data_IF_136869920946
#
_entry.id   IF_136869920946
#
_cell.length_a   1.000
_cell.length_b   1.000
_cell.length_c   1.000
_cell.angle_alpha   90.00
_cell.angle_beta   90.00
_cell.angle_gamma   90.00
#
_symmetry.space_group_name_H-M   'P 1'
#
loop_
_entity.id
_entity.type
_entity.pdbx_description
1 polymer ?
#
# COMPACT_ATOMS: atom_id res chain seq x y z
N UNK A 1 53.76 -33.95 7.75
CA UNK A 1 53.26 -32.51 7.57
C UNK A 1 51.92 -32.43 6.74
N UNK A 2 50.86 -33.22 6.85
CA UNK A 2 49.62 -32.80 6.02
C UNK A 2 48.18 -32.04 6.48
N UNK A 3 48.15 -30.87 6.03
CA UNK A 3 46.72 -30.48 6.49
C UNK A 3 45.61 -30.60 6.21
N UNK A 4 44.59 -31.26 7.26
CA UNK A 4 43.59 -31.57 7.06
C UNK A 4 42.34 -30.70 6.73
N UNK A 5 41.88 -31.06 5.25
CA UNK A 5 40.73 -30.37 4.78
C UNK A 5 39.35 -30.37 5.85
N UNK A 6 39.59 -29.35 6.59
CA UNK A 6 37.53 -28.90 7.26
C UNK A 6 36.68 -28.71 5.83
N UNK A 7 35.42 -29.88 6.17
CA UNK A 7 34.59 -29.58 5.31
C UNK A 7 33.84 -28.47 5.87
N UNK A 8 33.59 -27.55 5.54
CA UNK A 8 32.31 -26.59 5.83
C UNK A 8 31.04 -27.19 5.60
N UNK A 9 30.42 -27.37 6.00
CA UNK A 9 28.92 -27.78 5.92
C UNK A 9 28.42 -26.71 5.32
N UNK A 10 28.02 -26.05 4.42
CA UNK A 10 27.12 -25.08 4.40
C UNK A 10 25.64 -25.81 4.21
N UNK A 11 24.67 -25.43 5.83
CA UNK A 11 23.28 -25.58 6.14
C UNK A 11 22.68 -24.44 5.20
N UNK A 12 22.51 -24.74 3.96
CA UNK A 12 21.43 -23.76 3.39
C UNK A 12 20.01 -23.62 3.90
N UNK A 13 19.88 -22.66 4.62
CA UNK A 13 18.66 -22.52 5.57
C UNK A 13 17.89 -22.38 3.94
N UNK A 14 17.18 -23.10 4.09
CA UNK A 14 15.92 -22.77 2.67
C UNK A 14 14.59 -22.41 3.66
N UNK A 15 14.32 -21.31 3.57
CA UNK A 15 13.05 -20.73 4.16
C UNK A 15 12.88 -19.45 3.61
N UNK A 16 12.11 -18.79 3.56
CA UNK A 16 10.72 -19.22 3.62
C UNK A 16 10.01 -19.46 2.43
N UNK A 17 9.39 -20.57 1.65
CA UNK A 17 8.57 -20.78 0.85
C UNK A 17 6.83 -20.78 1.41
N UNK A 18 6.93 -21.41 2.88
CA UNK A 18 5.97 -21.38 3.47
C UNK A 18 4.44 -20.05 3.97
N UNK A 19 5.61 -19.05 4.14
CA UNK A 19 4.37 -17.76 4.09
C UNK A 19 3.74 -17.43 2.89
N UNK A 20 4.53 -17.30 2.24
CA UNK A 20 3.89 -17.12 0.75
C UNK A 20 2.18 -17.97 0.33
N UNK A 21 2.49 -19.13 0.53
CA UNK A 21 1.75 -20.29 0.21
C UNK A 21 0.31 -19.86 1.12
N UNK A 22 0.73 -18.97 2.79
CA UNK A 22 -0.92 -18.87 3.48
C UNK A 22 -1.25 -17.89 2.71
N UNK A 23 -0.89 -17.17 2.77
CA UNK A 23 -1.31 -15.27 1.98
C UNK A 23 -1.82 -15.48 0.75
N UNK A 24 -1.41 -16.51 -0.41
CA UNK A 24 -2.24 -16.90 -1.37
C UNK A 24 -3.67 -17.86 -0.84
N UNK A 25 -3.86 -18.21 -0.27
CA UNK A 25 -4.66 -18.86 0.72
C UNK A 25 -5.68 -18.06 1.14
N UNK A 26 -5.31 -17.59 1.71
CA UNK A 26 -6.29 -16.70 2.68
C UNK A 26 -6.93 -15.44 2.11
N UNK A 27 -6.38 -14.62 0.97
CA UNK A 27 -7.80 -13.64 0.04
C UNK A 27 -7.76 -14.52 -1.54
N UNK A 28 -7.56 -15.85 -1.84
CA UNK A 28 -8.07 -16.14 -2.64
C UNK A 28 -9.99 -16.42 -3.42
N UNK A 29 -10.44 -16.55 -2.59
CA UNK A 29 -11.77 -16.58 -2.10
C UNK A 29 -12.15 -14.88 -2.85
N UNK A 30 -12.48 -13.69 -1.92
CA UNK A 30 -11.84 -12.77 -2.45
C UNK A 30 -11.98 -12.09 -3.61
N UNK A 31 -10.46 -12.42 -3.66
CA UNK A 31 -9.47 -12.18 -5.40
C UNK A 31 -10.13 -12.69 -6.28
N UNK A 32 -10.56 -13.61 -6.41
CA UNK A 32 -11.44 -14.59 -7.25
C UNK A 32 -12.62 -14.10 -7.72
N UNK A 33 -13.74 -13.24 -6.70
CA UNK A 33 -14.65 -12.52 -6.86
C UNK A 33 -14.65 -11.53 -6.99
N UNK A 34 -14.12 -10.78 -6.62
CA UNK A 34 -13.54 -9.25 -7.25
C UNK A 34 -12.69 -9.01 -8.65
N UNK A 35 -11.87 -10.03 -8.95
CA UNK A 35 -11.27 -10.23 -10.42
C UNK A 35 -12.72 -10.84 -11.32
N UNK A 36 -13.77 -10.76 -10.90
CA UNK A 36 -14.79 -10.97 -11.70
C UNK A 36 -15.69 -9.93 -12.27
N UNK A 37 -15.64 -8.61 -11.76
CA UNK A 37 -16.54 -6.98 -11.79
C UNK A 37 -16.16 -7.42 -13.09
N UNK A 38 -17.15 -6.92 -13.82
CA UNK A 38 -17.22 -6.85 -15.77
C UNK A 38 -17.02 -5.72 -16.01
N UNK A 39 -16.57 -5.59 -17.17
CA UNK A 39 -15.94 -4.47 -17.74
C UNK A 39 -16.81 -3.12 -17.74
N UNK A 40 -18.38 -3.35 -17.64
CA UNK A 40 -19.14 -2.39 -17.81
C UNK A 40 -19.53 -1.43 -17.14
N UNK A 41 -19.27 -2.42 -15.33
CA UNK A 41 -18.89 -1.82 -14.07
C UNK A 41 -17.66 -0.89 -13.55
N UNK A 42 -16.81 -1.15 -14.68
CA UNK A 42 -15.86 -1.03 -14.11
C UNK A 42 -15.34 0.74 -14.34
N UNK A 43 -16.90 1.61 -14.64
CA UNK A 43 -16.45 2.78 -15.47
C UNK A 43 -16.23 4.08 -14.81
N UNK A 44 -16.75 4.12 -13.15
CA UNK A 44 -17.23 4.85 -12.44
C UNK A 44 -16.68 4.27 -10.81
N UNK A 45 -16.51 5.16 -9.75
CA UNK A 45 -16.18 4.55 -8.64
C UNK A 45 -17.25 3.99 -7.84
N UNK A 46 -18.49 4.39 -8.45
CA UNK A 46 -19.79 3.81 -8.06
C UNK A 46 -20.38 2.89 -8.24
N UNK A 47 -19.97 2.71 -9.62
CA UNK A 47 -20.44 0.84 -10.17
C UNK A 47 -19.61 0.01 -9.49
N UNK A 48 -18.08 0.37 -9.20
CA UNK A 48 -16.95 -0.86 -8.64
C UNK A 48 -17.60 -0.77 -7.25
N UNK A 49 -18.30 0.58 -6.23
CA UNK A 49 -18.38 -0.06 -5.30
C UNK A 49 -19.65 -0.25 -4.74
N UNK A 50 -20.49 -0.38 -5.83
CA UNK A 50 -22.14 -0.96 -5.82
C UNK A 50 -21.56 -2.60 -6.20
N UNK A 51 -20.58 -3.30 -7.17
CA UNK A 51 -20.57 -4.23 -7.30
C UNK A 51 -19.52 -4.87 -5.83
N UNK A 52 -18.64 -3.84 -5.46
CA UNK A 52 -18.16 -4.17 -4.25
C UNK A 52 -18.95 -4.31 -2.72
N UNK A 53 -20.11 -3.61 -2.77
CA UNK A 53 -20.72 -3.73 -1.48
C UNK A 53 -22.14 -5.18 -1.70
N UNK A 54 -22.28 -5.06 -2.99
CA UNK A 54 -23.20 -6.43 -3.38
C UNK A 54 -22.67 -7.75 -2.85
N UNK A 55 -21.59 -7.93 -3.07
CA UNK A 55 -20.58 -9.01 -2.92
C UNK A 55 -20.06 -9.32 -1.79
N UNK A 56 -19.30 -8.56 -0.74
CA UNK A 56 -18.99 -8.11 0.53
C UNK A 56 -19.75 -7.16 1.49
N UNK A 57 -19.25 -7.80 2.72
CA UNK A 57 -20.04 -7.31 3.51
C UNK A 57 -19.09 -6.42 4.62
N UNK A 58 -18.37 -6.87 5.07
CA UNK A 58 -16.88 -6.75 5.95
C UNK A 58 -15.86 -5.96 5.23
N UNK A 59 -15.18 -4.61 6.22
CA UNK A 59 -14.56 -4.03 5.89
C UNK A 59 -13.13 -5.10 5.22
N UNK A 60 -12.64 -5.93 6.01
CA UNK A 60 -11.58 -6.68 5.46
C UNK A 60 -12.03 -6.96 3.78
N UNK A 61 -12.44 -7.57 3.89
CA UNK A 61 -13.13 -8.25 2.10
C UNK A 61 -13.03 -6.99 1.32
N UNK A 62 -14.12 -6.28 1.96
CA UNK A 62 -14.22 -4.72 1.04
C UNK A 62 -12.53 -4.29 0.30
N UNK A 63 -11.85 -3.99 1.46
CA UNK A 63 -10.40 -2.97 1.18
C UNK A 63 -9.83 -4.32 0.55
N UNK A 64 -9.86 -5.53 0.78
CA UNK A 64 -9.13 -6.81 0.00
C UNK A 64 -9.61 -6.66 -1.73
N UNK A 65 -10.96 -6.55 -2.04
CA UNK A 65 -11.84 -6.65 -2.80
C UNK A 65 -10.84 -5.62 -3.86
N UNK A 66 -11.58 -4.34 -3.49
CA UNK A 66 -10.83 -2.90 -4.06
C UNK A 66 -9.34 -3.30 -4.34
N UNK A 67 -8.11 -3.48 -3.50
CA UNK A 67 -6.93 -3.45 -3.45
C UNK A 67 -6.64 -4.40 -4.70
N UNK A 68 -7.03 -5.32 -4.40
CA UNK A 68 -6.40 -6.52 -5.83
C UNK A 68 -7.14 -6.20 -7.24
N UNK A 69 -8.45 -5.20 -7.24
CA UNK A 69 -9.30 -4.81 -7.98
C UNK A 69 -8.10 -3.79 -9.16
N UNK A 70 -8.07 -2.57 -8.44
CA UNK A 70 -6.98 -1.85 -8.25
C UNK A 70 -5.74 -1.73 -8.95
N UNK A 71 -4.80 -3.45 -8.01
CA UNK A 71 -3.06 -3.64 -8.65
C UNK A 71 -3.30 -4.38 -9.59
N UNK A 72 -4.38 -5.37 -10.11
CA UNK A 72 -5.17 -5.98 -11.52
C UNK A 72 -5.30 -5.23 -12.59
N UNK A 73 -6.05 -3.87 -12.56
CA UNK A 73 -6.21 -3.86 -13.87
C UNK A 73 -6.13 -2.05 -13.84
N UNK A 74 -5.08 -1.58 -13.51
CA UNK A 74 -4.35 -0.18 -13.62
C UNK A 74 -2.65 -1.06 -14.15
N UNK A 75 -2.69 -0.09 -14.71
CA UNK A 75 -0.82 -0.21 -14.72
C UNK A 75 0.09 1.10 -14.34
N UNK A 76 1.08 0.92 -13.81
CA UNK A 76 1.77 2.03 -13.71
C UNK A 76 2.44 3.01 -14.59
N UNK A 77 1.93 4.13 -14.66
CA UNK A 77 2.43 5.09 -15.93
C UNK A 77 3.85 6.24 -15.98
N UNK A 78 4.93 4.26 -16.12
CA UNK A 78 6.22 4.97 -15.99
C UNK A 78 6.48 6.33 -17.18
N UNK A 79 5.77 6.50 -18.23
CA UNK A 79 5.69 7.67 -19.02
C UNK A 79 5.73 8.95 -18.63
N UNK A 80 4.74 9.03 -17.44
CA UNK A 80 4.61 10.58 -16.84
C UNK A 80 4.71 10.37 -15.40
N UNK A 81 5.43 9.56 -14.57
CA UNK A 81 5.69 9.29 -13.49
C UNK A 81 6.07 10.39 -12.88
N UNK A 82 7.00 11.26 -13.22
CA UNK A 82 7.57 12.30 -12.56
C UNK A 82 6.94 13.63 -13.24
N UNK A 83 5.79 13.62 -13.76
CA UNK A 83 4.76 14.51 -14.07
C UNK A 83 3.30 15.05 -12.96
N UNK A 84 4.06 15.25 -11.64
CA UNK A 84 2.81 15.20 -10.71
C UNK A 84 1.97 16.49 -11.20
N UNK A 85 1.22 15.94 -11.18
CA UNK A 85 -0.31 17.68 -11.81
C UNK A 85 -0.87 18.17 -10.77
N UNK A 86 0.26 18.62 -10.17
CA UNK A 86 -0.10 20.12 -9.04
C UNK A 86 -1.25 20.96 -8.77
N UNK A 87 -2.53 20.78 -10.38
CA UNK A 87 -3.15 21.45 -10.77
C UNK A 87 -4.42 20.63 -10.87
N UNK A 88 -4.09 19.24 -11.12
CA UNK A 88 -5.64 18.07 -11.39
C UNK A 88 -6.34 18.25 -10.07
N UNK A 89 -7.48 17.85 -10.18
CA UNK A 89 -8.56 17.39 -8.80
C UNK A 89 -8.29 16.24 -8.00
N UNK A 90 -9.07 16.00 -7.69
CA UNK A 90 -9.32 13.99 -6.92
C UNK A 90 -9.93 13.42 -8.00
N UNK A 91 -10.84 14.01 -8.46
CA UNK A 91 -11.48 13.91 -9.30
C UNK A 91 -11.38 13.50 -11.16
N UNK A 92 -10.23 14.53 -11.29
CA UNK A 92 -9.42 14.10 -12.43
C UNK A 92 -8.62 12.78 -12.19
N UNK A 93 -7.13 12.86 -11.10
CA UNK A 93 -6.61 11.92 -10.57
C UNK A 93 -7.35 10.35 -11.04
N UNK A 94 -8.91 10.06 -9.96
CA UNK A 94 -9.96 8.96 -10.55
C UNK A 94 -9.94 8.82 -12.06
N UNK A 95 -10.41 9.82 -12.54
CA UNK A 95 -10.80 9.53 -13.82
C UNK A 95 -9.88 8.93 -14.88
N UNK A 96 -9.04 9.70 -14.73
CA UNK A 96 -7.42 9.47 -15.73
C UNK A 96 -7.42 7.80 -15.29
N UNK A 97 -7.33 7.32 -14.11
CA UNK A 97 -6.74 5.78 -13.77
C UNK A 97 -7.85 4.76 -14.23
N UNK A 98 -9.29 5.43 -14.13
CA UNK A 98 -10.35 4.45 -14.89
C UNK A 98 -10.19 4.56 -16.53
N UNK A 99 -10.26 5.57 -16.36
CA UNK A 99 -10.61 5.57 -17.84
C UNK A 99 -9.36 4.99 -19.23
N UNK A 100 -7.75 5.36 -18.66
CA UNK A 100 -6.79 5.35 -19.35
C UNK A 100 -6.07 3.67 -18.84
N UNK A 101 -6.98 3.61 -17.98
CA UNK A 101 -6.28 1.98 -17.17
C UNK A 101 -4.84 2.30 -16.89
N UNK A 102 -4.43 3.43 -16.77
CA UNK A 102 -2.89 3.69 -16.07
C UNK A 102 -2.73 4.38 -15.15
N UNK A 103 -1.71 5.16 -14.04
CA UNK A 103 -1.89 6.12 -12.89
C UNK A 103 -0.27 5.78 -12.59
N UNK A 104 -0.07 7.23 -11.62
CA UNK A 104 1.34 7.15 -11.29
C UNK A 104 0.93 7.07 -9.41
N UNK A 105 1.86 6.88 -8.37
CA UNK A 105 0.88 6.45 -6.85
C UNK A 105 -0.16 7.32 -6.61
N UNK A 106 -0.62 9.02 -6.97
CA UNK A 106 -1.17 9.44 -6.62
C UNK A 106 -2.82 9.08 -6.97
N UNK A 107 -2.84 8.80 -8.50
CA UNK A 107 -3.74 8.38 -9.02
C UNK A 107 -4.23 6.83 -8.54
N UNK A 108 -3.76 6.11 -8.04
CA UNK A 108 -3.31 4.71 -7.63
C UNK A 108 -4.43 4.92 -5.86
N UNK A 109 -3.47 5.79 -5.00
CA UNK A 109 -4.14 6.11 -3.76
C UNK A 109 -5.44 6.60 -3.45
N UNK A 110 -5.64 7.69 -4.72
CA UNK A 110 -6.75 8.18 -4.61
C UNK A 110 -8.16 7.63 -4.83
N UNK A 111 -7.83 6.64 -6.02
CA UNK A 111 -8.97 5.58 -6.85
C UNK A 111 -9.12 4.56 -5.31
N UNK A 112 -8.30 4.44 -4.72
CA UNK A 112 -8.01 3.22 -3.07
C UNK A 112 -9.46 4.03 -2.10
N UNK A 113 -8.74 5.52 -1.90
CA UNK A 113 -9.41 6.05 -1.11
C UNK A 113 -10.43 6.11 -1.25
N UNK A 114 -11.20 6.30 -2.65
CA UNK A 114 -12.13 7.02 -3.01
C UNK A 114 -13.69 5.58 -2.98
N UNK A 115 -12.43 4.50 -3.83
CA UNK A 115 -13.00 3.21 -3.47
C UNK A 115 -14.09 2.72 -1.94
N UNK A 116 -12.64 3.14 -1.31
CA UNK A 116 -13.31 2.70 0.23
C UNK A 116 -13.57 3.18 0.86
N UNK A 117 -14.05 4.49 0.89
CA UNK A 117 -15.02 5.68 1.49
C UNK A 117 -16.33 5.20 0.83
N UNK A 118 -16.77 5.12 -0.71
CA UNK A 118 -17.72 4.64 -0.94
C UNK A 118 -18.15 3.49 -0.48
N UNK A 119 -17.58 2.30 -0.31
CA UNK A 119 -18.02 1.07 0.44
C UNK A 119 -18.02 1.17 1.54
N UNK A 120 -18.18 2.33 2.56
CA UNK A 120 -18.45 2.40 4.11
C UNK A 120 -17.18 2.19 4.54
N UNK A 121 -16.01 2.17 4.20
CA UNK A 121 -14.64 2.06 5.04
C UNK A 121 -14.37 3.34 5.38
N UNK A 122 -13.47 3.99 6.75
CA UNK A 122 -13.15 5.11 6.27
C UNK A 122 -11.66 4.98 5.73
N UNK A 123 -10.95 6.59 4.98
CA UNK A 123 -9.89 6.11 4.12
C UNK A 123 -9.26 7.43 3.99
N UNK A 124 -7.91 7.07 3.94
CA UNK A 124 -6.93 8.69 3.74
C UNK A 124 -5.97 8.50 2.69
N UNK A 125 -5.55 9.17 1.82
CA UNK A 125 -5.04 9.58 1.47
C UNK A 125 -3.57 9.71 1.78
N UNK A 126 -2.15 9.39 1.83
CA UNK A 126 -1.13 9.75 2.39
C UNK A 126 -0.21 9.63 1.61
N UNK A 127 0.74 11.01 1.57
CA UNK A 127 1.90 11.69 1.31
C UNK A 127 3.23 11.29 1.64
N UNK A 128 4.01 11.14 1.46
CA UNK A 128 5.31 11.40 1.75
C UNK A 128 6.77 10.65 1.20
N UNK A 129 7.78 10.68 1.72
CA UNK A 129 8.62 10.21 0.79
C UNK A 129 8.66 8.35 1.04
N UNK A 130 9.61 7.59 0.08
CA UNK A 130 9.94 6.03 0.38
C UNK A 130 11.28 5.91 0.16
N UNK A 131 11.84 4.96 0.74
CA UNK A 131 13.17 4.52 0.69
C UNK A 131 12.94 3.10 0.28
N UNK A 132 14.17 3.13 -0.68
CA UNK A 132 14.62 1.83 -1.65
C UNK A 132 16.10 1.71 -1.67
N UNK A 133 16.64 0.75 -1.45
CA UNK A 133 18.04 0.49 -1.30
C UNK A 133 18.75 0.79 -0.49
N UNK A 134 18.06 1.30 1.11
CA UNK A 134 19.00 2.06 1.89
C UNK A 134 18.75 3.87 1.34
N UNK A 135 18.24 4.42 0.78
CA UNK A 135 18.16 5.81 0.36
C UNK A 135 16.80 5.78 0.13
N UNK A 136 16.52 7.43 0.70
CA UNK A 136 15.55 7.97 0.73
C UNK A 136 15.06 8.61 -0.84
N UNK A 137 14.22 8.15 -1.55
CA UNK A 137 13.94 8.99 -2.81
C UNK A 137 13.44 10.32 -2.54
N UNK A 138 13.96 10.94 -3.84
CA UNK A 138 13.37 12.53 -4.01
C UNK A 138 12.30 13.27 -4.37
N UNK A 139 12.51 12.04 -5.41
CA UNK A 139 10.15 11.83 -5.68
C UNK A 139 9.71 11.73 -4.77
N UNK A 140 8.39 12.55 -4.17
CA UNK A 140 7.35 12.33 -3.03
C UNK A 140 6.25 10.92 -3.73
N UNK A 141 5.81 10.21 -2.50
CA UNK A 141 4.99 9.31 -3.13
C UNK A 141 3.86 9.28 -2.42
N UNK A 142 2.98 8.40 -3.08
CA UNK A 142 1.12 8.85 -2.07
C UNK A 142 0.93 7.41 -2.18
N UNK A 143 0.30 7.03 -0.99
CA UNK A 143 -0.36 5.45 -0.56
C UNK A 143 -1.54 5.85 0.30
N UNK A 144 -2.24 4.61 0.88
CA UNK A 144 -3.85 5.28 1.24
C UNK A 144 -3.58 4.75 3.27
N UNK A 145 -4.45 4.90 3.97
CA UNK A 145 -4.88 4.23 5.00
C UNK A 145 -6.20 4.01 5.01
N UNK A 146 -6.54 2.76 5.66
CA UNK A 146 -8.27 2.56 6.29
C UNK A 146 -8.53 1.77 7.53
N UNK A 147 -8.87 2.14 7.95
CA UNK A 147 -9.67 1.83 9.72
C UNK A 147 -10.47 0.55 8.87
N UNK A 148 -9.96 -0.31 9.95
CA UNK A 148 -10.52 -1.73 9.74
C UNK A 148 -10.80 -2.33 11.23
N UNK A 149 -11.55 -2.44 11.72
CA UNK A 149 -11.86 -3.28 13.07
C UNK A 149 -11.32 -2.45 14.44
N UNK A 150 -11.67 -0.96 13.75
CA UNK A 150 -11.07 -0.07 14.79
C UNK A 150 -9.24 -0.02 15.04
N UNK A 151 -8.50 -0.57 13.78
CA UNK A 151 -7.27 -0.39 13.54
C UNK A 151 -6.86 0.43 12.22
N UNK A 152 -5.98 1.29 12.35
CA UNK A 152 -5.43 1.96 11.13
C UNK A 152 -4.35 0.79 10.39
N UNK A 153 -4.37 0.41 9.16
CA UNK A 153 -3.58 -0.10 8.48
C UNK A 153 -3.33 0.24 7.35
N UNK A 154 -2.10 0.09 6.22
CA UNK A 154 -1.61 0.96 5.67
C UNK A 154 -1.55 0.24 4.21
N UNK A 155 -1.87 0.97 2.82
CA UNK A 155 -1.98 0.22 1.85
C UNK A 155 -1.36 1.13 0.57
N UNK A 156 -0.50 0.11 0.20
CA UNK A 156 0.38 1.29 -0.79
C UNK A 156 -0.35 -0.17 -2.52
N UNK A 157 -1.19 0.18 -2.80
CA UNK A 157 -1.36 -0.40 -4.27
C UNK A 157 -1.38 -0.37 -5.65
N UNK A 158 -0.18 1.24 -5.61
CA UNK A 158 0.86 1.20 -6.70
C UNK A 158 1.99 0.03 -6.54
N UNK A 159 2.57 0.07 -5.54
CA UNK A 159 4.01 -1.21 -5.11
C UNK A 159 3.18 -2.76 -5.06
N UNK A 160 2.15 -2.71 -4.57
CA UNK A 160 1.00 -3.93 -4.50
C UNK A 160 0.67 -3.94 -5.96
N UNK A 161 0.82 -3.36 -6.63
CA UNK A 161 0.69 -3.89 -8.29
C UNK A 161 2.04 -4.71 -9.25
N UNK A 162 2.94 -4.53 -8.75
CA UNK A 162 3.96 -4.63 -9.72
C UNK A 162 5.46 -3.97 -8.89
N UNK A 163 6.59 -3.78 -10.22
CA UNK A 163 7.60 -3.30 -9.88
C UNK A 163 7.71 -2.74 -11.70
N UNK A 164 8.65 -1.50 -11.22
CA UNK A 164 9.56 -0.91 -12.17
C UNK A 164 10.83 -1.81 -12.40
N UNK A 165 11.27 -2.62 -13.71
CA UNK A 165 12.54 -2.67 -14.03
C UNK A 165 13.28 -2.36 -15.46
N UNK A 166 14.23 -1.82 -15.88
CA UNK A 166 14.44 -1.67 -17.14
C UNK A 166 13.74 -0.40 -17.90
N UNK A 167 13.15 0.28 -17.28
CA UNK A 167 11.99 1.12 -17.79
C UNK A 167 10.96 0.60 -17.98
N UNK A 168 10.39 -0.82 -17.75
CA UNK A 168 9.45 -1.35 -18.06
C UNK A 168 8.54 -1.53 -16.37
N UNK A 169 7.13 -1.65 -16.85
CA UNK A 169 6.44 -2.38 -15.38
C UNK A 169 6.47 -3.54 -15.47
N UNK A 170 6.57 -4.37 -14.73
CA UNK A 170 6.28 -5.55 -14.62
C UNK A 170 5.05 -5.93 -13.29
N UNK A 171 4.02 -6.12 -13.83
CA UNK A 171 2.76 -6.58 -13.04
C UNK A 171 3.00 -7.79 -11.99
N UNK A 172 3.12 -7.39 -10.98
CA UNK A 172 3.42 -9.11 -10.18
C UNK A 172 2.31 -8.27 -8.77
N UNK A 173 1.42 -9.19 -8.25
CA UNK A 173 0.85 -8.59 -7.12
C UNK A 173 1.61 -8.69 -5.46
N UNK A 174 1.76 -8.06 -4.75
CA UNK A 174 2.51 -8.11 -3.31
C UNK A 174 1.81 -7.83 -2.52
N UNK A 175 1.37 -8.75 -1.89
CA UNK A 175 0.26 -8.44 -1.08
C UNK A 175 1.08 -7.93 0.62
N UNK A 176 2.29 -7.77 0.58
CA UNK A 176 3.19 -6.87 1.92
C UNK A 176 2.84 -5.26 1.58
N UNK A 177 2.00 -5.04 0.49
CA UNK A 177 1.57 -3.64 0.54
C UNK A 177 0.09 -3.54 0.69
N UNK A 178 -1.05 -4.72 1.32
CA UNK A 178 -2.07 -4.62 1.42
C UNK A 178 -2.11 -4.95 3.00
N UNK A 179 -3.00 -3.68 3.53
CA UNK A 179 -3.09 -4.13 4.64
C UNK A 179 -2.16 -4.10 5.92
N UNK A 180 -1.10 -3.51 5.42
CA UNK A 180 0.34 -3.29 6.22
C UNK A 180 0.33 -2.45 7.35
N UNK A 181 0.89 -3.58 8.46
CA UNK A 181 1.25 -2.88 9.71
C UNK A 181 1.93 -1.36 9.81
N UNK A 182 1.56 -0.38 10.45
CA UNK A 182 2.23 1.01 10.58
C UNK A 182 3.70 0.87 10.58
N UNK A 183 3.78 -0.27 11.89
CA UNK A 183 5.38 -0.64 12.01
C UNK A 183 5.92 -0.77 11.10
N UNK A 184 5.56 -1.96 10.07
CA UNK A 184 6.02 -2.73 8.97
C UNK A 184 6.52 -1.59 7.80
N UNK A 185 5.06 -0.42 7.50
CA UNK A 185 5.51 0.20 6.10
C UNK A 185 6.31 1.57 6.74
N UNK A 186 6.29 2.05 7.74
CA UNK A 186 7.33 3.38 8.26
C UNK A 186 8.65 3.06 7.84
N UNK A 187 8.97 1.40 7.33
CA UNK A 187 10.43 0.89 7.14
C UNK A 187 10.85 1.39 5.70
N UNK A 188 10.08 1.76 5.24
CA UNK A 188 10.25 2.13 3.52
C UNK A 188 9.11 3.39 3.41
N UNK A 189 8.19 3.94 3.90
CA UNK A 189 7.34 4.82 3.56
C UNK A 189 7.20 5.85 4.95
N UNK A 190 7.33 6.91 4.91
CA UNK A 190 7.39 7.98 5.97
C UNK A 190 6.71 9.12 5.28
N UNK A 191 5.39 9.46 5.97
CA UNK A 191 4.72 10.41 5.79
C UNK A 191 5.35 12.26 5.87
N UNK A 192 4.96 12.88 5.37
CA UNK A 192 5.19 13.86 5.71
C UNK A 192 4.38 14.76 7.00
N UNK A 193 3.69 14.17 7.58
CA UNK A 193 2.94 14.55 8.55
C UNK A 193 2.68 13.50 9.54
N UNK A 194 3.82 13.91 10.70
CA UNK A 194 3.78 12.25 11.40
C UNK A 194 2.60 11.70 11.91
N UNK A 195 1.61 12.47 12.11
CA UNK A 195 0.21 11.92 12.51
C UNK A 195 -0.13 10.34 11.87
N UNK A 196 0.25 10.79 10.44
CA UNK A 196 -0.09 9.26 9.54
C UNK A 196 1.22 8.15 9.54
N UNK A 197 1.64 8.54 10.72
CA UNK A 197 2.72 6.98 10.84
C UNK A 197 1.67 6.03 11.47
N UNK A 198 0.63 6.60 12.28
CA UNK A 198 -0.25 5.28 13.10
C UNK A 198 0.79 4.49 14.32
N UNK A 199 2.03 5.35 15.04
CA UNK A 199 2.96 5.43 15.69
C UNK A 199 2.84 5.71 16.46
N UNK A 200 2.81 4.87 18.31
CA UNK A 200 2.89 5.58 19.33
C UNK A 200 3.75 6.60 19.70
N UNK A 201 5.16 5.87 19.06
CA UNK A 201 6.51 6.51 19.07
C UNK A 201 7.03 6.28 17.62
N UNK A 202 6.21 7.99 17.40
CA UNK A 202 6.77 8.38 15.84
C UNK A 202 8.49 8.45 15.48
N UNK A 203 8.65 8.07 14.34
CA UNK A 203 9.95 8.41 13.84
C UNK A 203 10.00 9.78 12.89
N UNK A 204 11.17 9.95 13.21
CA UNK A 204 11.43 11.17 12.90
C UNK A 204 12.34 10.95 11.14
N UNK A 205 12.62 11.85 10.80
CA UNK A 205 12.99 11.79 9.35
C UNK A 205 14.63 11.35 9.13
N UNK A 206 15.10 12.21 10.57
CA UNK A 206 16.61 11.39 10.21
C UNK A 206 16.67 9.97 10.73
N UNK A 207 15.96 9.35 11.75
CA UNK A 207 15.58 7.56 11.92
C UNK A 207 15.26 7.51 10.94
N UNK A 208 14.75 7.09 10.34
CA UNK A 208 14.13 6.99 8.72
C UNK A 208 15.22 6.87 8.04
N UNK A 209 15.61 7.90 7.68
CA UNK A 209 16.96 8.37 6.74
C UNK A 209 18.03 7.45 7.15
N UNK A 210 18.16 7.10 8.48
CA UNK A 210 19.41 6.66 9.13
C UNK A 210 18.71 4.91 9.03
N UNK A 211 17.51 4.41 9.03
CA UNK A 211 16.90 3.04 8.89
C UNK A 211 16.69 2.71 10.48
N UNK A 212 16.73 3.87 11.28
CA UNK A 212 16.60 3.69 12.40
C UNK A 212 14.66 3.37 13.16
N UNK A 213 13.86 2.60 12.35
CA UNK A 213 12.74 2.53 12.29
C UNK A 213 12.04 1.18 13.46
N UNK A 214 13.12 0.95 14.18
CA UNK A 214 12.42 0.14 15.44
C UNK A 214 11.36 1.20 16.16
N UNK A 215 10.49 0.43 16.88
CA UNK A 215 9.80 1.37 17.90
C UNK A 215 10.53 1.61 18.99
N UNK A 216 10.92 2.93 19.40
CA UNK A 216 11.21 2.91 20.86
C UNK A 216 10.71 3.34 21.94
N UNK A 217 10.33 2.81 23.11
CA UNK A 217 8.89 3.69 24.27
C UNK A 217 9.83 4.30 25.08
N UNK A 218 10.96 4.64 24.73
CA UNK A 218 11.88 5.86 25.60
C UNK A 218 11.68 6.95 25.07
N UNK A 219 10.62 7.08 23.61
CA UNK A 219 10.30 8.28 23.43
C UNK A 219 9.09 9.09 24.04
N UNK A 220 8.79 10.24 23.85
CA UNK A 220 7.58 10.38 24.24
C UNK A 220 6.63 9.94 23.51
N UNK A 221 5.52 9.31 24.42
CA UNK A 221 4.17 8.91 23.69
C UNK A 221 3.16 9.79 23.48
N UNK A 222 3.19 9.26 21.79
CA UNK A 222 2.32 9.77 21.06
C UNK A 222 0.62 9.28 20.93
N UNK A 223 -0.36 9.99 21.41
CA UNK A 223 -1.65 9.70 21.21
C UNK A 223 -2.18 9.62 20.19
N UNK A 224 -1.98 8.82 18.60
CA UNK A 224 -2.05 9.46 17.80
C UNK A 224 -3.39 9.12 17.02
N UNK A 225 -4.38 8.52 17.89
CA UNK A 225 -5.44 8.22 18.16
C UNK A 225 -6.48 9.21 18.64
N UNK A 226 -6.32 9.92 19.37
CA UNK A 226 -6.59 11.50 19.73
C UNK A 226 -6.43 12.61 18.82
N UNK A 227 -5.71 12.19 18.10
CA UNK A 227 -4.91 13.66 17.03
C UNK A 227 -5.79 12.98 15.64
N UNK A 228 -6.06 12.13 15.58
CA UNK A 228 -7.06 11.86 14.27
C UNK A 228 -8.64 12.33 14.60
N UNK A 229 -9.05 11.85 15.64
CA UNK A 229 -10.14 12.53 15.73
C UNK A 229 -10.13 14.43 16.02
N UNK A 230 -9.22 14.81 16.53
CA UNK A 230 -8.92 16.01 16.98
C UNK A 230 -8.98 16.80 14.87
N UNK A 231 -8.39 15.66 14.15
CA UNK A 231 -8.40 16.37 13.07
C UNK A 231 -9.69 15.79 11.63
N UNK A 232 -10.22 14.92 12.44
CA UNK A 232 -11.80 14.77 11.86
C UNK A 232 -13.24 15.05 12.56
N UNK A 233 -12.81 16.54 13.36
CA UNK A 233 -13.88 17.13 13.98
C UNK A 233 -13.82 18.78 13.33
#
# INVERSE_FOLDING_TARGET
MKPIYCALLFILAIQPIRAQTSALKEYSAVDKKALQLPDSLSKSTEQISDYINSNFTNDLDKTRAIFIWIASNIQFDIENMFALNFHGTKEDKIAKALNSRRGICEDYAELFTDLCIRSGVRSYVIEGYTKQNGFVDYVPHAWSASLIDSTWFLFDPTWGSGYVKDRRFFKHINNVYYKTDPSVLIRSHMPFDHLWQFLNYPISNQEFADGRTAQNETKPYFNFIDSIHGFED
#
